data_IF_408396982772
#
_entry.id   IF_408396982772
#
_cell.length_a   1.000
_cell.length_b   1.000
_cell.length_c   1.000
_cell.angle_alpha   90.00
_cell.angle_beta   90.00
_cell.angle_gamma   90.00
#
_symmetry.space_group_name_H-M   'P 1'
#
loop_
_entity.id
_entity.type
_entity.pdbx_description
1 polymer ?
#
# COMPACT_ATOMS: atom_id res chain seq x y z
N UNK A 1 -2.45 -33.48 26.12
CA UNK A 1 -0.98 -33.27 25.48
C UNK A 1 -1.29 -32.99 23.71
N UNK A 2 -1.41 -32.49 23.16
CA UNK A 2 -1.84 -31.84 21.87
C UNK A 2 -0.47 -31.54 21.28
N UNK A 3 -0.31 -32.81 19.86
CA UNK A 3 1.02 -32.01 19.39
C UNK A 3 0.97 -30.45 18.34
N UNK A 4 2.46 -29.82 18.66
CA UNK A 4 2.53 -28.71 17.02
C UNK A 4 2.99 -29.36 16.19
N UNK A 5 2.56 -29.31 14.92
CA UNK A 5 3.21 -29.08 14.02
C UNK A 5 2.51 -28.87 12.71
N UNK A 6 2.02 -27.38 12.07
CA UNK A 6 1.47 -27.13 11.46
C UNK A 6 2.63 -26.68 10.38
N UNK A 7 3.77 -27.26 9.87
CA UNK A 7 4.54 -27.18 8.94
C UNK A 7 3.95 -26.90 7.57
N UNK A 8 3.04 -26.19 6.94
CA UNK A 8 2.84 -26.03 5.35
C UNK A 8 3.60 -24.65 5.00
N UNK A 9 4.37 -24.88 4.49
CA UNK A 9 4.90 -24.20 3.37
C UNK A 9 4.57 -24.19 1.93
N UNK A 10 3.68 -23.14 1.45
CA UNK A 10 3.10 -23.75 0.22
C UNK A 10 2.77 -21.96 -0.24
N UNK A 11 3.09 -21.66 -1.73
CA UNK A 11 3.08 -20.16 -2.12
C UNK A 11 1.16 -20.14 -2.21
N UNK A 12 1.06 -18.99 -1.84
CA UNK A 12 -0.32 -18.53 -1.27
C UNK A 12 -0.54 -17.76 -2.86
N UNK A 13 -1.51 -18.77 -3.74
CA UNK A 13 -2.05 -18.12 -4.90
C UNK A 13 -3.61 -18.03 -4.09
N UNK A 14 -4.16 -16.60 -4.17
CA UNK A 14 -4.76 -15.54 -4.11
C UNK A 14 -5.52 -16.49 -3.32
N UNK A 15 -5.82 -15.93 -1.86
CA UNK A 15 -6.86 -15.50 -0.55
C UNK A 15 -7.55 -14.84 -1.22
N UNK A 16 -8.77 -14.68 -1.65
CA UNK A 16 -9.70 -13.71 -1.85
C UNK A 16 -10.12 -12.51 -1.04
N UNK A 17 -10.06 -13.21 0.77
CA UNK A 17 -10.34 -12.73 1.81
C UNK A 17 -9.28 -11.64 2.22
N UNK A 18 -8.10 -11.96 1.99
CA UNK A 18 -6.73 -11.14 1.81
C UNK A 18 -6.67 -10.10 0.95
N UNK A 19 -7.00 -10.52 -0.31
CA UNK A 19 -7.39 -9.74 -1.13
C UNK A 19 -8.28 -7.97 -0.74
N UNK A 20 -9.33 -8.40 -0.17
CA UNK A 20 -10.28 -7.56 -0.20
C UNK A 20 -9.72 -6.57 1.01
N UNK A 21 -9.21 -7.05 2.24
CA UNK A 21 -8.63 -6.49 3.43
C UNK A 21 -7.62 -5.52 2.64
N UNK A 22 -6.69 -6.02 2.03
CA UNK A 22 -5.59 -5.56 1.20
C UNK A 22 -6.12 -4.44 0.59
N UNK A 23 -7.11 -4.35 -0.04
CA UNK A 23 -7.83 -3.27 -0.95
C UNK A 23 -8.50 -2.27 0.29
N UNK A 24 -9.38 -2.83 0.88
CA UNK A 24 -10.04 -1.82 2.01
C UNK A 24 -8.71 -1.08 2.68
N UNK A 25 -7.38 -1.66 3.10
CA UNK A 25 -6.16 -0.96 3.86
C UNK A 25 -6.23 0.06 2.97
N UNK A 26 -5.68 0.16 1.23
CA UNK A 26 -4.87 0.99 -0.07
C UNK A 26 -6.42 2.04 -0.01
N UNK A 27 -7.57 1.84 0.08
CA UNK A 27 -8.56 2.87 -0.09
C UNK A 27 -8.55 3.36 1.26
N UNK A 28 -9.06 3.16 2.37
CA UNK A 28 -8.65 4.00 3.04
C UNK A 28 -7.47 4.86 3.55
N UNK A 29 -6.11 4.15 3.18
CA UNK A 29 -5.00 5.12 3.13
C UNK A 29 -5.58 5.74 2.28
N UNK A 30 -5.69 5.86 1.13
CA UNK A 30 -5.89 6.60 0.24
C UNK A 30 -6.59 8.14 0.15
N UNK A 31 -7.72 7.53 1.19
CA UNK A 31 -8.50 8.73 1.75
C UNK A 31 -7.92 10.33 2.06
N UNK A 32 -6.94 10.11 2.67
CA UNK A 32 -5.67 11.20 3.16
C UNK A 32 -5.45 12.09 2.51
N UNK A 33 -4.89 11.53 1.47
CA UNK A 33 -4.43 12.62 0.07
C UNK A 33 -5.63 13.49 -0.49
N UNK A 34 -6.74 12.99 -0.06
CA UNK A 34 -7.88 14.49 -0.69
C UNK A 34 -8.18 15.19 0.16
N UNK A 35 -7.37 15.30 1.31
CA UNK A 35 -7.54 16.51 2.02
C UNK A 35 -5.77 16.90 2.57
N UNK A 36 -5.06 16.10 1.97
CA UNK A 36 -3.37 16.21 2.20
C UNK A 36 -2.58 15.80 1.11
N UNK A 37 -2.76 16.39 -0.41
CA UNK A 37 -2.16 15.72 -1.11
C UNK A 37 -0.70 15.99 -1.35
N UNK A 38 -0.16 16.75 -0.53
CA UNK A 38 1.67 16.94 -0.43
C UNK A 38 1.95 16.01 0.93
N UNK A 39 1.11 15.30 1.35
CA UNK A 39 1.64 14.66 2.93
C UNK A 39 2.44 13.59 2.43
N UNK A 40 2.72 13.31 1.03
CA UNK A 40 3.82 11.75 0.63
C UNK A 40 5.20 12.26 0.24
N UNK A 41 6.08 11.67 0.01
CA UNK A 41 7.46 12.11 0.27
C UNK A 41 7.92 12.06 -0.98
N UNK A 42 8.32 13.25 -1.99
CA UNK A 42 8.48 13.55 -2.85
C UNK A 42 9.90 12.59 -3.76
N UNK A 43 9.93 11.94 -5.06
CA UNK A 43 10.72 11.59 -5.17
C UNK A 43 11.40 12.40 -6.77
N UNK A 44 12.53 11.91 -7.22
CA UNK A 44 13.68 12.63 -8.30
C UNK A 44 12.12 12.29 -9.42
N UNK A 45 11.83 13.51 -9.98
CA UNK A 45 10.71 13.72 -11.75
C UNK A 45 9.66 13.90 -10.95
N UNK A 46 8.94 14.59 -9.90
CA UNK A 46 7.71 14.87 -9.38
C UNK A 46 6.41 14.24 -8.82
N UNK A 47 6.51 12.32 -8.82
CA UNK A 47 5.39 11.66 -7.82
C UNK A 47 6.01 11.82 -6.84
N UNK A 48 4.99 11.18 -5.69
CA UNK A 48 5.23 11.20 -4.36
C UNK A 48 4.91 9.89 -3.88
N UNK A 49 5.73 9.45 -2.80
CA UNK A 49 4.88 8.10 -2.18
C UNK A 49 4.72 8.51 -0.69
N UNK A 50 3.37 7.70 -0.69
CA UNK A 50 3.24 7.62 0.71
C UNK A 50 3.24 6.04 1.46
N UNK A 51 3.60 6.02 2.23
CA UNK A 51 3.18 4.46 3.39
C UNK A 51 2.67 4.51 3.67
N UNK A 52 1.06 3.53 3.71
CA UNK A 52 -0.01 3.09 4.32
C UNK A 52 0.73 1.51 5.19
N UNK A 53 0.53 2.08 6.30
CA UNK A 53 1.05 0.89 7.57
C UNK A 53 -0.03 -0.39 7.61
N UNK A 54 0.11 -1.26 7.36
CA UNK A 54 -1.38 -2.27 7.52
C UNK A 54 -0.79 -3.49 7.97
N UNK A 55 -1.57 -3.74 9.12
CA UNK A 55 -0.84 -5.24 9.95
C UNK A 55 0.96 -5.58 10.03
N UNK A 56 1.02 -6.46 9.52
CA UNK A 56 2.89 -7.02 9.68
C UNK A 56 3.19 -6.78 8.27
N UNK A 57 2.40 -5.56 7.54
CA UNK A 57 3.08 -5.12 6.32
C UNK A 57 2.49 -3.48 6.10
N UNK A 58 2.79 -3.09 4.49
CA UNK A 58 2.61 -1.98 4.17
C UNK A 58 2.59 -1.80 2.90
N UNK A 59 1.94 -0.75 2.24
CA UNK A 59 1.95 -0.59 1.50
C UNK A 59 2.61 0.49 0.62
N UNK A 60 2.87 1.12 -0.94
CA UNK A 60 3.57 1.96 -0.93
C UNK A 60 3.38 2.60 -2.08
N UNK A 61 1.78 3.27 -2.29
CA UNK A 61 1.18 4.44 -3.56
C UNK A 61 2.24 5.46 -3.51
N UNK A 62 2.30 4.99 -5.29
CA UNK A 62 3.34 5.92 -6.05
C UNK A 62 1.89 7.11 -6.49
N UNK A 63 2.16 8.63 -6.41
CA UNK A 63 1.49 9.31 -7.06
C UNK A 63 1.52 10.51 -7.15
N UNK A 64 0.67 11.06 -8.06
CA UNK A 64 0.76 12.36 -8.15
C UNK A 64 0.05 13.89 -8.06
N UNK A 65 0.14 14.86 -7.30
CA UNK A 65 -1.34 15.85 -7.12
C UNK A 65 -1.00 16.83 -8.49
N UNK A 66 -2.29 16.92 -9.29
CA UNK A 66 -2.64 17.84 -10.10
C UNK A 66 -2.93 18.87 -9.43
N UNK A 67 -2.28 19.71 -9.01
CA UNK A 67 -2.83 21.42 -8.34
C UNK A 67 -3.84 21.99 -9.20
N UNK A 68 -3.99 22.22 -10.53
CA UNK A 68 -4.82 22.65 -11.32
C UNK A 68 -6.14 22.06 -11.90
N UNK A 69 -6.14 20.93 -11.67
CA UNK A 69 -7.51 19.80 -11.62
C UNK A 69 -7.96 19.33 -10.13
N UNK A 70 -7.11 20.07 -9.04
CA UNK A 70 -7.09 19.49 -7.41
C UNK A 70 -7.61 18.07 -7.66
N UNK A 71 -6.73 17.71 -7.68
CA UNK A 71 -6.37 15.57 -8.46
C UNK A 71 -5.63 14.64 -8.14
N UNK A 72 -5.88 14.01 -6.94
CA UNK A 72 -4.25 12.85 -7.18
C UNK A 72 -4.57 11.65 -8.09
N UNK A 73 -3.15 11.35 -8.82
CA UNK A 73 -3.53 10.24 -9.64
C UNK A 73 -2.29 9.32 -9.21
N UNK A 74 -3.02 8.36 -8.98
CA UNK A 74 -2.50 7.12 -8.09
C UNK A 74 -1.44 6.79 -9.45
N UNK A 75 -0.26 6.01 -9.88
CA UNK A 75 0.16 5.37 -10.30
C UNK A 75 0.74 4.11 -10.26
N UNK A 76 1.10 3.53 -9.24
CA UNK A 76 1.42 2.58 -8.65
C UNK A 76 1.22 2.21 -7.27
N UNK A 77 0.73 0.98 -6.96
CA UNK A 77 0.29 0.43 -5.62
C UNK A 77 1.63 -0.70 -5.28
N UNK A 78 2.27 -0.53 -4.71
CA UNK A 78 3.74 -1.48 -4.20
C UNK A 78 3.02 -1.84 -3.00
N UNK A 79 3.99 -3.81 -2.51
CA UNK A 79 4.31 -4.00 -1.41
C UNK A 79 5.34 -3.17 -1.03
N UNK A 80 5.26 -2.84 0.38
CA UNK A 80 6.63 -1.76 1.42
C UNK A 80 7.74 -3.39 0.78
N UNK A 81 7.84 -4.47 1.19
CA UNK A 81 8.59 -5.17 0.79
C UNK A 81 9.33 -5.05 -0.60
N UNK A 82 8.35 -4.97 -1.64
CA UNK A 82 8.85 -4.90 -3.12
C UNK A 82 9.55 -3.19 -3.21
N UNK A 83 9.18 -2.50 -2.88
CA UNK A 83 9.56 -1.02 -2.68
C UNK A 83 11.19 -0.74 -1.79
N UNK A 84 11.39 -1.80 -1.37
CA UNK A 84 13.04 -1.82 -0.92
C UNK A 84 13.07 -1.44 0.37
N UNK A 85 11.56 -0.66 0.95
CA UNK A 85 11.37 -0.54 2.81
C UNK A 85 11.93 -2.00 3.27
N UNK A 86 13.03 -2.27 4.09
CA UNK A 86 13.33 -3.11 4.93
C UNK A 86 12.09 -2.71 6.40
#
# INVERSE_FOLDING_TARGET
>A
MSPPSCAASAPAKHEPIAASRANEAILDGLTILQRHPLIGRPLEGAPRELVIFHGDGGYVPLYCFRPRLDRVEVLAVRHQREAGFR
#
